data_IF_848048988193
#
_entry.id   IF_848048988193
#
_cell.length_a   1.000
_cell.length_b   1.000
_cell.length_c   1.000
_cell.angle_alpha   90.00
_cell.angle_beta   90.00
_cell.angle_gamma   90.00
#
_symmetry.space_group_name_H-M   'P 1'
#
loop_
_entity.id
_entity.type
_entity.pdbx_description
1 polymer ?
#
# COMPACT_ATOMS: atom_id res chain seq x y z
N UNK A 1 5.18 -7.01 24.61
CA UNK A 1 4.08 -5.70 24.16
C UNK A 1 3.52 -6.16 22.89
N UNK A 2 2.56 -5.22 22.73
CA UNK A 2 1.59 -5.46 21.47
C UNK A 2 2.04 -4.20 20.61
N UNK A 3 2.04 -4.27 19.03
CA UNK A 3 2.35 -3.01 18.26
C UNK A 3 1.57 -3.15 17.09
N UNK A 4 1.16 -2.04 17.00
CA UNK A 4 0.79 -1.84 15.07
C UNK A 4 2.07 -1.95 13.98
N UNK A 5 1.44 -3.18 13.04
CA UNK A 5 2.98 -3.39 11.97
C UNK A 5 2.28 -3.70 11.06
N UNK A 6 2.65 -2.75 10.03
CA UNK A 6 2.29 -2.89 8.84
C UNK A 6 2.84 -3.90 7.65
N UNK A 7 2.01 -4.66 7.02
CA UNK A 7 2.27 -5.75 5.82
C UNK A 7 1.61 -5.30 4.35
N UNK A 8 2.91 -5.21 3.34
CA UNK A 8 2.14 -4.69 2.28
C UNK A 8 2.94 -5.55 1.06
N UNK A 9 1.90 -6.01 0.27
CA UNK A 9 1.94 -7.11 -0.36
C UNK A 9 1.63 -6.35 -2.39
N UNK A 10 2.23 -6.69 -2.94
CA UNK A 10 1.47 -6.54 -4.91
C UNK A 10 0.68 -7.87 -5.24
N UNK A 11 -0.41 -7.34 -5.71
CA UNK A 11 -1.54 -8.22 -6.20
C UNK A 11 -1.17 -8.75 -7.45
N UNK A 12 -1.35 -9.80 -7.87
CA UNK A 12 -1.30 -10.64 -8.79
C UNK A 12 -2.82 -10.59 -9.25
N UNK A 13 -3.72 -9.66 -9.83
CA UNK A 13 -4.73 -9.40 -10.24
C UNK A 13 -5.20 -10.18 -11.81
N UNK A 14 -5.91 -10.90 -11.72
CA UNK A 14 -7.17 -11.30 -13.07
C UNK A 14 -7.68 -9.73 -13.66
N UNK A 15 -7.66 -9.45 -14.98
CA UNK A 15 -8.81 -8.63 -15.24
C UNK A 15 -9.71 -8.12 -14.88
N UNK A 16 -10.78 -9.20 -14.56
CA UNK A 16 -11.74 -9.15 -14.07
C UNK A 16 -11.84 -9.34 -12.28
N UNK A 17 -10.55 -9.56 -11.66
CA UNK A 17 -9.95 -8.90 -10.50
C UNK A 17 -9.94 -7.33 -10.23
N UNK A 18 -9.52 -7.36 -11.07
CA UNK A 18 -8.36 -5.66 -11.06
C UNK A 18 -10.01 -4.90 -11.72
N UNK A 19 -10.65 -4.94 -12.74
CA UNK A 19 -12.32 -4.54 -12.71
C UNK A 19 -12.67 -4.59 -11.18
N UNK A 20 -13.14 -5.47 -10.84
CA UNK A 20 -13.42 -5.55 -9.07
C UNK A 20 -13.20 -4.37 -8.23
N UNK A 21 -11.98 -4.33 -8.17
CA UNK A 21 -11.09 -3.86 -7.09
C UNK A 21 -10.97 -2.16 -7.57
N UNK A 22 -11.04 -1.96 -8.90
CA UNK A 22 -11.54 -0.30 -9.64
C UNK A 22 -12.88 -0.25 -9.06
N UNK A 23 -13.83 -0.78 -8.77
CA UNK A 23 -15.29 -0.79 -8.94
C UNK A 23 -15.91 -0.38 -7.25
N UNK A 24 -14.87 -1.17 -6.44
CA UNK A 24 -14.34 -0.87 -5.24
C UNK A 24 -13.87 0.53 -4.33
N UNK A 25 -12.80 0.62 -5.85
CA UNK A 25 -12.31 1.90 -5.18
C UNK A 25 -13.24 2.98 -5.92
N UNK A 26 -14.22 2.47 -6.83
CA UNK A 26 -15.29 3.75 -7.34
C UNK A 26 -15.78 4.30 -6.58
N UNK A 27 -17.24 3.27 -5.74
CA UNK A 27 -17.71 3.37 -4.65
C UNK A 27 -17.44 3.92 -3.62
N UNK A 28 -15.72 4.51 -3.11
CA UNK A 28 -15.70 5.11 -2.10
C UNK A 28 -15.14 6.48 -2.67
N UNK A 29 -14.83 6.68 -3.98
CA UNK A 29 -15.13 7.90 -4.94
C UNK A 29 -16.44 8.71 -4.49
N UNK A 30 -17.52 7.42 -5.10
CA UNK A 30 -18.89 8.05 -5.36
C UNK A 30 -19.40 8.49 -3.50
N UNK A 31 -19.22 7.75 -2.44
CA UNK A 31 -19.51 8.31 -1.41
C UNK A 31 -18.98 9.44 -0.73
N UNK A 32 -17.66 9.51 -0.93
CA UNK A 32 -16.63 10.95 -0.73
C UNK A 32 -17.27 11.77 -1.46
N UNK A 33 -17.97 11.85 -2.71
CA UNK A 33 -17.84 12.97 -3.30
C UNK A 33 -19.66 13.33 -2.85
N UNK A 34 -20.74 11.95 -2.98
CA UNK A 34 -21.68 12.68 -2.65
C UNK A 34 -22.06 13.42 -1.07
N UNK A 35 -21.13 12.76 -0.18
CA UNK A 35 -21.27 13.05 1.25
C UNK A 35 -20.70 15.12 0.90
N UNK A 36 -19.68 14.62 0.58
CA UNK A 36 -18.68 16.27 0.45
C UNK A 36 -19.75 17.28 -0.48
N UNK A 37 -20.95 17.01 -1.49
CA UNK A 37 -21.78 17.78 -1.61
C UNK A 37 -22.88 18.10 -1.13
N UNK A 38 -23.57 16.91 -0.43
CA UNK A 38 -24.44 17.21 0.75
C UNK A 38 -23.79 18.58 1.70
N UNK A 39 -22.65 18.12 2.32
CA UNK A 39 -22.02 19.26 3.40
C UNK A 39 -21.83 20.58 2.83
N UNK A 40 -20.91 20.56 1.68
CA UNK A 40 -20.93 21.68 0.81
C UNK A 40 -22.53 22.55 0.42
N UNK A 41 -23.27 21.70 0.13
CA UNK A 41 -24.91 22.13 0.05
C UNK A 41 -25.33 23.00 1.22
N UNK A 42 -25.41 22.13 2.18
CA UNK A 42 -25.77 23.10 3.51
C UNK A 42 -25.38 24.24 4.29
N UNK A 43 -23.96 24.29 3.98
CA UNK A 43 -22.76 25.54 4.02
C UNK A 43 -23.20 26.40 3.53
N UNK A 44 -23.54 26.27 1.85
CA UNK A 44 -23.66 27.05 1.32
C UNK A 44 -25.55 27.56 1.29
N UNK A 45 -26.02 27.32 1.60
CA UNK A 45 -27.44 27.38 2.16
C UNK A 45 -27.07 28.16 3.16
N UNK A 46 -26.43 28.14 4.31
CA UNK A 46 -26.16 28.45 5.41
C UNK A 46 -25.45 30.33 5.33
N UNK A 47 -24.96 30.09 4.40
CA UNK A 47 -23.99 31.13 4.41
C UNK A 47 -24.81 32.36 3.07
N UNK A 48 -26.25 31.72 2.10
CA UNK A 48 -26.89 32.54 1.90
C UNK A 48 -28.37 32.85 2.60
N UNK A 49 -28.59 32.11 3.98
CA UNK A 49 -29.78 32.67 4.73
C UNK A 49 -28.98 34.06 5.49
N UNK A 50 -27.67 33.74 6.08
CA UNK A 50 -27.55 35.37 6.68
C UNK A 50 -27.34 36.22 5.58
N UNK A 51 -27.35 36.00 4.62
CA UNK A 51 -26.90 37.40 3.33
C UNK A 51 -28.70 37.88 3.40
N UNK A 52 -29.65 37.14 3.84
CA UNK A 52 -30.81 38.07 3.85
C UNK A 52 -30.88 38.09 4.93
N UNK A 53 -30.24 38.28 6.19
CA UNK A 53 -30.69 38.68 7.75
C UNK A 53 -31.69 37.38 8.47
N UNK A 54 -31.44 36.12 8.22
CA UNK A 54 -31.96 34.93 8.91
C UNK A 54 -31.00 34.90 10.04
N UNK A 55 -31.91 35.05 11.14
CA UNK A 55 -31.02 34.84 12.33
C UNK A 55 -30.55 33.23 12.87
N UNK A 56 -29.30 33.49 13.50
CA UNK A 56 -28.72 32.02 13.43
C UNK A 56 -29.10 30.82 14.10
N UNK A 57 -30.33 30.84 14.96
CA UNK A 57 -31.78 30.22 15.26
C UNK A 57 -32.44 29.41 14.42
N UNK A 58 -32.85 30.62 13.40
CA UNK A 58 -33.58 29.94 12.14
C UNK A 58 -32.86 29.38 11.19
N UNK A 59 -31.42 29.14 10.80
CA UNK A 59 -30.32 28.92 9.75
C UNK A 59 -30.63 27.02 9.56
N UNK A 60 -30.92 26.83 8.59
CA UNK A 60 -30.88 25.45 7.95
C UNK A 60 -30.04 23.77 9.26
N UNK A 61 -30.43 23.34 9.76
CA UNK A 61 -29.64 22.81 10.26
C UNK A 61 -28.64 22.14 10.22
N UNK A 62 -27.58 22.29 11.22
CA UNK A 62 -25.90 22.03 10.71
C UNK A 62 -25.70 20.57 10.70
N UNK A 63 -25.36 20.02 9.44
CA UNK A 63 -24.97 18.42 8.89
C UNK A 63 -23.83 17.83 10.44
N UNK A 64 -23.78 17.21 10.77
CA UNK A 64 -23.18 16.51 11.58
C UNK A 64 -21.48 15.64 10.70
N UNK A 65 -20.61 15.92 10.91
CA UNK A 65 -19.29 15.89 9.54
C UNK A 65 -19.01 14.59 10.59
N UNK A 66 -19.29 13.63 11.48
CA UNK A 66 -18.82 12.48 12.29
C UNK A 66 -19.13 11.65 10.94
N UNK A 67 -18.27 10.21 11.19
CA UNK A 67 -18.63 9.29 10.43
C UNK A 67 -19.83 8.30 10.76
N UNK A 68 -20.43 8.48 12.24
CA UNK A 68 -21.53 7.93 12.22
C UNK A 68 -22.82 9.07 11.30
N UNK A 69 -23.12 9.96 11.36
CA UNK A 69 -23.67 10.40 10.99
C UNK A 69 -23.93 10.80 9.04
N UNK A 70 -22.50 10.62 8.70
CA UNK A 70 -22.51 10.73 7.27
C UNK A 70 -23.06 8.95 6.86
N UNK A 71 -22.53 8.07 7.53
CA UNK A 71 -23.03 6.58 7.35
C UNK A 71 -25.15 6.58 7.28
N UNK A 72 -24.90 7.43 8.16
CA UNK A 72 -26.66 7.11 8.43
C UNK A 72 -27.36 7.90 7.39
N UNK A 73 -26.90 8.82 6.86
CA UNK A 73 -27.59 9.77 5.67
C UNK A 73 -27.08 9.21 4.48
N UNK A 74 -25.97 8.54 4.27
CA UNK A 74 -25.47 7.83 2.96
C UNK A 74 -26.29 6.65 3.13
N UNK A 75 -26.87 5.48 4.20
CA UNK A 75 -27.61 4.26 4.48
C UNK A 75 -29.15 4.80 3.35
N UNK A 76 -29.95 6.08 3.70
CA UNK A 76 -30.71 6.59 3.74
C UNK A 76 -30.91 6.90 1.50
N UNK A 77 -29.95 7.37 1.16
CA UNK A 77 -29.76 7.58 -0.06
C UNK A 77 -28.83 6.81 -1.18
N UNK A 78 -28.15 5.73 -0.67
CA UNK A 78 -27.49 4.70 -1.06
C UNK A 78 -28.05 3.86 -2.36
N UNK A 79 -29.51 3.52 -2.00
CA UNK A 79 -30.80 2.77 -3.33
C UNK A 79 -30.79 3.63 -4.42
N UNK A 80 -30.88 5.04 -4.21
CA UNK A 80 -31.11 6.12 -5.45
C UNK A 80 -29.83 6.27 -6.06
N UNK A 81 -28.69 6.58 -4.97
CA UNK A 81 -27.48 7.11 -5.55
C UNK A 81 -26.72 5.96 -6.16
N UNK A 82 -26.74 4.69 -5.81
CA UNK A 82 -26.06 3.72 -6.18
C UNK A 82 -26.49 2.48 -5.74
N UNK A 83 -27.68 1.89 -7.12
CA UNK A 83 -28.25 0.89 -6.78
C UNK A 83 -27.53 -0.24 -7.27
N UNK A 84 -26.47 -0.34 -8.02
CA UNK A 84 -25.51 -1.55 -7.96
C UNK A 84 -24.49 -1.58 -6.63
N UNK A 85 -25.37 -0.86 -5.16
CA UNK A 85 -24.75 -1.08 -4.10
C UNK A 85 -24.40 -2.51 -3.72
N UNK A 86 -25.41 -3.55 -3.70
CA UNK A 86 -24.76 -4.65 -3.45
C UNK A 86 -23.78 -5.79 -4.31
N UNK A 87 -22.98 -5.11 -5.28
CA UNK A 87 -22.12 -5.40 -5.79
C UNK A 87 -20.68 -5.28 -5.55
N UNK A 88 -20.92 -4.08 -4.69
CA UNK A 88 -19.57 -4.07 -4.41
C UNK A 88 -19.62 -4.27 -2.61
N UNK A 89 -18.42 -4.50 -1.62
CA UNK A 89 -18.58 -4.38 -0.09
C UNK A 89 -18.98 -3.21 0.79
N UNK A 90 -19.74 -3.17 1.40
CA UNK A 90 -20.57 -2.21 2.10
C UNK A 90 -19.34 -1.18 2.59
N UNK A 91 -17.75 -1.56 3.14
CA UNK A 91 -16.70 -1.27 3.21
C UNK A 91 -16.23 -0.53 2.26
N UNK A 92 -16.66 -0.50 1.19
CA UNK A 92 -16.10 0.78 -0.53
C UNK A 92 -16.88 2.07 0.24
N UNK A 93 -17.77 1.79 0.54
CA UNK A 93 -18.54 3.53 0.47
C UNK A 93 -18.15 3.96 1.93
N UNK A 94 -17.93 2.93 3.31
CA UNK A 94 -17.53 3.42 4.04
C UNK A 94 -15.97 3.83 4.34
N UNK A 95 -14.76 3.85 3.43
CA UNK A 95 -13.73 4.16 2.99
C UNK A 95 -13.83 5.72 2.81
N UNK A 96 -14.79 5.75 1.38
CA UNK A 96 -15.14 6.95 1.41
C UNK A 96 -15.26 7.78 2.34
N UNK A 97 -16.69 7.64 3.16
CA UNK A 97 -17.31 8.48 4.27
C UNK A 97 -16.25 8.98 5.25
N UNK A 98 -15.13 7.43 5.48
CA UNK A 98 -14.34 7.56 6.94
C UNK A 98 -13.46 8.69 6.18
N UNK A 99 -12.67 8.73 5.11
CA UNK A 99 -12.05 9.58 4.23
C UNK A 99 -12.28 11.37 4.54
N UNK A 100 -13.63 11.20 3.80
CA UNK A 100 -14.41 13.01 4.11
C UNK A 100 -14.37 12.84 5.92
N UNK A 101 -15.02 12.02 6.78
CA UNK A 101 -14.78 12.44 8.13
C UNK A 101 -13.56 13.30 8.53
N UNK A 102 -12.72 12.11 8.32
CA UNK A 102 -11.30 12.84 9.05
C UNK A 102 -11.11 14.14 8.03
N UNK A 103 -11.37 14.22 6.80
CA UNK A 103 -10.93 15.20 6.32
C UNK A 103 -11.60 16.61 6.80
N UNK A 104 -13.22 16.49 6.97
CA UNK A 104 -13.78 17.80 7.67
C UNK A 104 -13.00 17.50 9.43
N UNK A 105 -12.82 16.67 9.62
CA UNK A 105 -12.30 17.42 11.35
C UNK A 105 -11.28 17.60 11.28
N UNK A 106 -9.78 17.58 10.50
CA UNK A 106 -8.43 18.07 10.10
C UNK A 106 -8.72 19.29 9.89
N UNK A 107 -10.02 19.81 9.07
CA UNK A 107 -9.96 21.39 9.04
C UNK A 107 -10.60 21.94 9.81
N UNK A 108 -11.25 21.76 10.55
CA UNK A 108 -12.18 21.95 11.80
C UNK A 108 -11.28 22.37 13.07
N UNK A 109 -10.55 21.36 13.36
CA UNK A 109 -9.42 21.13 14.29
C UNK A 109 -8.19 22.12 13.72
N UNK A 110 -7.77 22.05 12.35
CA UNK A 110 -6.52 23.12 12.10
C UNK A 110 -7.56 24.49 12.41
N UNK A 111 -8.49 24.77 12.01
CA UNK A 111 -8.93 26.36 12.16
C UNK A 111 -9.16 26.48 13.96
N UNK A 112 -9.00 25.54 14.23
CA UNK A 112 -9.39 25.97 15.83
C UNK A 112 -8.01 25.92 16.62
N UNK A 113 -6.93 25.79 16.01
CA UNK A 113 -5.78 25.67 16.69
C UNK A 113 -5.45 24.36 17.32
N UNK A 114 -6.55 23.45 17.24
CA UNK A 114 -6.23 22.10 17.98
C UNK A 114 -5.36 21.22 17.57
N UNK A 115 -4.75 21.64 16.18
CA UNK A 115 -4.03 20.83 15.36
C UNK A 115 -2.97 21.45 15.30
N UNK A 116 -1.22 20.97 15.53
CA UNK A 116 0.05 21.53 15.36
C UNK A 116 0.17 21.74 13.91
N UNK A 117 1.05 22.51 13.42
CA UNK A 117 1.46 22.72 11.90
C UNK A 117 0.78 23.80 11.04
N UNK A 118 0.59 23.99 9.59
CA UNK A 118 0.11 24.79 8.88
C UNK A 118 -1.44 24.16 8.74
N UNK A 119 -2.45 25.43 8.68
CA UNK A 119 -4.01 25.22 8.49
C UNK A 119 -4.17 24.34 7.29
N UNK A 120 -5.13 23.40 7.68
CA UNK A 120 -5.57 22.39 6.16
C UNK A 120 -6.75 22.88 5.74
N UNK A 121 -6.07 22.45 4.22
CA UNK A 121 -7.44 23.23 3.30
C UNK A 121 -8.85 22.48 3.54
N UNK A 122 -10.03 22.80 2.86
CA UNK A 122 -11.46 22.14 3.30
C UNK A 122 -11.48 20.67 2.24
N UNK A 123 -11.98 19.76 2.19
CA UNK A 123 -11.98 18.75 1.77
C UNK A 123 -12.67 19.15 -0.24
N UNK A 124 -11.98 18.52 -0.71
CA UNK A 124 -11.91 18.39 -2.35
C UNK A 124 -13.10 17.26 -2.82
N UNK A 125 -13.19 17.45 -4.19
CA UNK A 125 -13.89 16.39 -4.88
C UNK A 125 -12.87 15.46 -5.04
N UNK A 126 -12.81 14.38 -5.19
CA UNK A 126 -11.92 13.49 -5.48
C UNK A 126 -12.59 12.76 -7.12
N UNK A 127 -11.76 13.12 -7.83
CA UNK A 127 -11.60 12.54 -9.57
C UNK A 127 -10.80 11.38 -9.74
N UNK A 128 -12.00 10.77 -10.76
CA UNK A 128 -10.75 9.29 -11.43
C UNK A 128 -9.85 9.39 -11.64
N UNK A 129 -9.39 10.47 -12.19
CA UNK A 129 -8.08 11.17 -12.78
C UNK A 129 -7.03 11.22 -12.19
N UNK A 130 -7.00 12.03 -11.06
CA UNK A 130 -6.22 12.73 -10.08
C UNK A 130 -5.86 11.82 -8.45
N UNK A 131 -7.13 11.18 -8.28
CA UNK A 131 -7.39 10.09 -6.98
C UNK A 131 -7.06 9.42 -7.36
N UNK A 132 -5.67 8.67 -6.25
CA UNK A 132 -5.23 7.32 -5.89
C UNK A 132 -6.48 6.73 -5.75
N UNK A 133 -6.77 5.34 -6.56
CA UNK A 133 -8.18 4.81 -6.17
C UNK A 133 -7.53 3.32 -5.06
N UNK A 134 -8.07 3.09 -3.99
CA UNK A 134 -7.62 2.92 -3.00
C UNK A 134 -9.45 2.23 -2.36
N UNK A 135 -9.65 1.47 -1.16
CA UNK A 135 -10.43 1.16 -0.87
C UNK A 135 -9.99 -0.21 0.39
N UNK A 136 -10.33 0.34 1.61
CA UNK A 136 -10.20 -0.30 2.87
C UNK A 136 -11.33 -1.29 3.90
N UNK A 137 -10.68 -2.39 4.11
CA UNK A 137 -12.38 -3.44 4.64
C UNK A 137 -11.09 -3.40 6.22
N UNK A 138 -12.16 -3.61 7.08
CA UNK A 138 -12.14 -3.66 8.46
C UNK A 138 -12.84 -4.38 9.24
N UNK A 139 -14.01 -5.12 8.16
CA UNK A 139 -14.86 -6.20 8.97
C UNK A 139 -14.93 -6.90 7.67
N UNK A 140 -15.57 -8.60 7.90
CA UNK A 140 -15.48 -9.65 7.18
C UNK A 140 -14.66 -10.64 7.02
N UNK A 141 -14.82 -11.09 6.09
CA UNK A 141 -13.34 -12.09 6.26
C UNK A 141 -12.16 -11.17 5.55
N UNK A 142 -10.97 -11.27 6.31
CA UNK A 142 -9.83 -10.74 5.73
C UNK A 142 -8.83 -11.94 6.41
N UNK A 143 -8.48 -12.78 5.49
CA UNK A 143 -7.39 -13.69 5.84
C UNK A 143 -5.99 -13.74 4.85
N UNK A 144 -5.19 -14.03 5.24
CA UNK A 144 -3.60 -15.11 4.22
C UNK A 144 -4.33 -16.50 4.05
N UNK A 145 -4.22 -17.41 2.82
CA UNK A 145 -4.59 -18.48 2.63
C UNK A 145 -3.70 -19.44 3.33
N UNK A 146 -3.19 -20.49 3.59
CA UNK A 146 -2.60 -21.31 3.82
C UNK A 146 -1.24 -21.76 3.02
N UNK A 147 -1.28 -21.50 1.32
CA UNK A 147 -0.56 -21.78 0.73
C UNK A 147 0.44 -20.36 0.40
N UNK A 148 0.10 -19.33 1.54
CA UNK A 148 0.89 -18.10 1.43
C UNK A 148 1.11 -17.38 0.56
N UNK A 149 0.37 -17.08 -0.67
CA UNK A 149 0.47 -16.70 -1.98
C UNK A 149 -1.00 -16.26 -2.01
N UNK A 150 -2.04 -16.55 -1.45
CA UNK A 150 -3.13 -15.82 -1.96
C UNK A 150 -3.79 -15.04 -0.31
N UNK A 151 -4.48 -14.32 -0.58
CA UNK A 151 -5.28 -13.53 0.25
C UNK A 151 -6.74 -13.65 -0.04
N UNK A 152 -8.03 -13.62 0.94
CA UNK A 152 -9.25 -13.30 0.72
C UNK A 152 -9.47 -12.04 1.22
N UNK A 153 -10.40 -11.66 0.69
CA UNK A 153 -10.61 -10.13 1.15
C UNK A 153 -12.62 -10.25 0.77
N UNK A 154 -13.42 -9.49 1.39
CA UNK A 154 -14.51 -9.01 1.13
C UNK A 154 -15.13 -8.66 0.02
N UNK A 155 -16.23 -9.49 -0.98
CA UNK A 155 -16.40 -9.30 -2.24
C UNK A 155 -15.20 -9.31 -3.28
N UNK A 156 -14.22 -9.23 -2.53
CA UNK A 156 -13.24 -9.61 -4.06
C UNK A 156 -12.73 -11.07 -3.64
N UNK A 157 -12.80 -11.91 -3.58
CA UNK A 157 -12.58 -12.90 -3.24
C UNK A 157 -11.56 -13.28 -3.07
N UNK A 158 -10.93 -14.30 -3.31
CA UNK A 158 -9.57 -14.70 -3.42
C UNK A 158 -8.54 -14.08 -4.79
N UNK A 159 -7.20 -13.50 -3.86
CA UNK A 159 -6.48 -12.54 -4.76
C UNK A 159 -5.09 -12.70 -4.71
N UNK A 160 -4.42 -13.13 -5.63
CA UNK A 160 -3.16 -13.74 -5.77
C UNK A 160 -2.25 -12.57 -4.99
N UNK A 161 -1.53 -12.92 -4.58
CA UNK A 161 0.28 -12.00 -4.16
C UNK A 161 1.13 -12.60 -5.03
N UNK A 162 2.21 -11.58 -5.25
CA UNK A 162 3.58 -11.36 -5.86
C UNK A 162 4.67 -11.72 -5.43
N UNK A 163 4.43 -11.41 -4.18
CA UNK A 163 5.18 -12.25 -3.03
C UNK A 163 5.00 -12.85 -2.35
N UNK A 164 5.45 -13.65 -1.13
CA UNK A 164 5.03 -14.54 -0.40
C UNK A 164 4.64 -13.80 0.68
N UNK A 165 3.35 -13.83 1.57
CA UNK A 165 2.89 -13.73 2.98
C UNK A 165 3.71 -14.35 4.06
N UNK A 166 4.67 -15.53 3.40
CA UNK A 166 4.82 -16.44 4.71
C UNK A 166 5.37 -15.40 6.35
N UNK A 167 6.23 -14.41 6.52
CA UNK A 167 6.44 -13.69 7.53
C UNK A 167 4.95 -13.46 8.30
N UNK A 168 4.01 -12.76 7.45
CA UNK A 168 2.36 -12.61 8.35
C UNK A 168 1.67 -13.95 8.88
N UNK A 169 2.20 -15.14 7.80
CA UNK A 169 1.25 -16.33 8.13
C UNK A 169 1.90 -16.53 8.83
N UNK A 170 3.12 -16.71 8.85
CA UNK A 170 3.78 -17.42 10.68
C UNK A 170 3.19 -16.96 11.62
N UNK A 171 3.10 -15.50 11.88
CA UNK A 171 2.63 -15.10 12.96
C UNK A 171 1.09 -15.12 13.07
N UNK A 172 0.33 -15.40 12.39
CA UNK A 172 -1.10 -15.80 12.24
C UNK A 172 -1.38 -17.17 12.69
N UNK A 173 -1.02 -18.16 12.06
CA UNK A 173 -0.62 -19.22 12.84
C UNK A 173 0.02 -19.68 13.89
N UNK A 174 0.85 -19.00 14.35
CA UNK A 174 1.27 -18.84 15.98
C UNK A 174 0.33 -18.32 17.05
N UNK A 175 -0.56 -17.58 16.35
CA UNK A 175 -1.26 -16.35 17.59
C UNK A 175 -0.62 -15.66 17.77
N UNK A 176 0.59 -14.98 17.20
CA UNK A 176 1.24 -13.60 17.62
C UNK A 176 0.92 -12.41 16.86
N UNK A 177 -0.35 -13.01 16.37
CA UNK A 177 -0.83 -11.33 15.58
C UNK A 177 -2.25 -11.50 14.96
N UNK A 178 -2.55 -10.45 14.94
CA UNK A 178 -4.03 -10.44 14.40
C UNK A 178 -4.00 -9.21 13.48
N UNK A 179 -5.07 -9.79 12.13
CA UNK A 179 -5.06 -8.85 10.90
C UNK A 179 -6.34 -7.42 11.98
N UNK A 180 -6.02 -6.30 11.55
CA UNK A 180 -7.25 -5.46 11.93
C UNK A 180 -7.48 -4.86 11.19
N UNK A 181 -6.87 -4.97 9.45
CA UNK A 181 -7.67 -4.21 8.35
C UNK A 181 -6.78 -4.76 7.17
N UNK A 182 -7.53 -4.36 5.91
CA UNK A 182 -6.67 -4.55 5.02
C UNK A 182 -7.07 -3.36 4.02
N UNK A 183 -5.97 -2.87 3.36
CA UNK A 183 -5.63 -1.63 2.37
C UNK A 183 -5.54 -1.82 0.99
N UNK A 184 -6.41 -2.04 -0.21
CA UNK A 184 -5.81 -2.02 -1.33
C UNK A 184 -5.80 -1.09 -2.03
N UNK A 185 -4.72 -0.80 -2.57
CA UNK A 185 -4.60 0.66 -3.35
C UNK A 185 -3.64 0.61 -4.30
N UNK A 186 -4.12 1.75 -6.05
CA UNK A 186 -2.88 1.27 -6.55
C UNK A 186 -1.82 2.60 -6.36
N UNK A 187 -0.64 1.86 -6.85
CA UNK A 187 0.90 2.52 -6.29
C UNK A 187 1.91 2.18 -7.45
N UNK A 188 1.96 2.86 -8.35
CA UNK A 188 3.40 2.49 -8.76
C UNK A 188 3.14 1.82 -10.46
N UNK A 189 2.08 1.68 -10.79
CA UNK A 189 1.05 1.32 -11.68
C UNK A 189 0.82 -0.43 -11.50
N UNK A 190 0.82 -0.69 -10.06
CA UNK A 190 0.32 -2.04 -9.82
C UNK A 190 -0.47 -1.51 -8.40
N UNK A 191 -1.52 -2.77 -8.15
CA UNK A 191 -2.16 -3.02 -7.28
C UNK A 191 -1.68 -3.65 -5.86
N UNK A 192 -1.64 -3.40 -4.55
CA UNK A 192 -0.76 -3.16 -3.07
C UNK A 192 -2.15 -3.51 -2.75
N UNK A 193 -2.13 -4.80 -1.37
CA UNK A 193 -3.17 -4.87 -0.82
C UNK A 193 -2.07 -4.54 1.05
N UNK A 194 -2.55 -3.66 1.58
CA UNK A 194 -1.52 -3.51 2.69
C UNK A 194 -2.50 -3.68 4.44
N UNK A 195 -1.96 -4.79 5.12
CA UNK A 195 -2.69 -4.96 6.58
C UNK A 195 -1.97 -4.15 7.43
N UNK A 196 -3.14 -3.93 7.94
CA UNK A 196 -2.72 -2.92 9.43
C UNK A 196 -2.97 -4.74 10.57
N UNK A 197 -1.70 -4.96 11.19
CA UNK A 197 -1.69 -5.95 11.93
C UNK A 197 -0.92 -5.95 13.10
N UNK A 198 -2.20 -5.86 14.48
CA UNK A 198 -1.62 -6.13 15.33
C UNK A 198 -0.80 -7.65 15.84
N UNK A 199 0.55 -7.22 16.65
CA UNK A 199 1.41 -8.11 16.33
C UNK A 199 2.03 -8.00 18.05
N UNK A 200 2.23 -9.18 18.82
CA UNK A 200 2.42 -9.03 19.99
C UNK A 200 3.90 -9.53 19.61
N UNK A 201 5.22 -8.74 20.50
CA UNK A 201 6.90 -9.43 20.67
C UNK A 201 6.82 -9.31 21.85
N UNK A 202 7.77 -10.23 21.71
CA UNK A 202 8.77 -10.29 23.45
C UNK A 202 9.59 -9.41 22.93
N UNK A 203 9.49 -8.64 24.35
CA UNK A 203 10.34 -7.97 25.10
C UNK A 203 11.39 -8.41 24.81
N UNK A 204 12.46 -7.77 24.29
CA UNK A 204 13.86 -8.71 24.33
C UNK A 204 14.35 -7.62 25.13
N UNK A 205 15.19 -7.88 26.63
CA UNK A 205 15.81 -7.14 27.70
C UNK A 205 17.32 -7.81 26.76
N UNK A 206 18.19 -6.56 26.98
CA UNK A 206 19.27 -6.55 25.85
C UNK A 206 20.27 -7.73 27.18
N UNK A 207 20.99 -8.11 26.23
CA UNK A 207 22.04 -9.32 27.10
C UNK A 207 22.76 -8.83 27.91
N UNK A 208 23.15 -7.45 28.09
CA UNK A 208 23.86 -6.35 28.56
C UNK A 208 23.53 -5.22 29.04
N UNK A 209 22.62 -5.32 29.64
CA UNK A 209 21.69 -3.76 30.18
C UNK A 209 22.76 -2.49 30.22
N UNK A 210 24.02 -2.43 31.28
CA UNK A 210 24.85 -2.06 31.47
C UNK A 210 25.75 -1.36 30.12
N UNK A 211 25.74 -1.85 29.51
CA UNK A 211 26.56 -1.38 28.04
C UNK A 211 25.41 -0.48 27.07
N UNK A 212 25.87 0.82 27.43
CA UNK A 212 24.66 1.97 26.56
C UNK A 212 25.89 2.06 25.57
N UNK A 213 25.68 2.52 24.46
CA UNK A 213 26.59 3.34 23.21
C UNK A 213 25.61 3.73 22.71
N UNK A 214 26.17 5.45 22.53
CA UNK A 214 25.48 6.10 21.99
C UNK A 214 25.75 6.21 20.72
N UNK A 215 24.57 6.20 19.85
CA UNK A 215 24.67 6.00 18.65
C UNK A 215 24.02 7.48 17.63
N UNK A 216 24.63 8.52 16.82
CA UNK A 216 24.36 9.50 16.02
C UNK A 216 24.29 8.91 14.74
N UNK A 217 23.24 9.20 14.37
CA UNK A 217 22.91 8.91 12.84
C UNK A 217 23.42 9.78 11.91
N UNK A 218 24.02 9.67 11.00
CA UNK A 218 25.08 11.18 10.06
C UNK A 218 24.25 10.70 8.46
N UNK A 219 24.58 11.62 7.82
CA UNK A 219 24.56 12.38 6.37
C UNK A 219 26.20 11.13 6.17
N UNK A 220 27.40 11.85 6.71
CA UNK A 220 28.76 11.44 6.13
C UNK A 220 29.16 9.80 6.56
N UNK A 221 28.65 9.66 7.73
CA UNK A 221 29.05 7.95 8.53
C UNK A 221 27.58 8.01 8.90
N UNK A 222 27.19 6.59 8.69
CA UNK A 222 25.66 6.11 8.94
C UNK A 222 25.42 5.74 10.49
N UNK A 223 26.60 5.71 11.04
CA UNK A 223 26.52 5.79 12.72
C UNK A 223 28.06 6.15 13.21
N UNK A 224 28.03 6.95 14.17
CA UNK A 224 29.41 7.22 14.92
C UNK A 224 28.97 7.08 15.93
N UNK A 225 29.55 5.89 17.07
CA UNK A 225 29.36 5.12 18.63
C UNK A 225 29.82 6.34 19.57
N UNK A 226 29.40 6.31 20.53
CA UNK A 226 30.10 6.97 21.53
C UNK A 226 31.42 6.54 22.38
N UNK A 227 31.82 4.95 21.54
CA UNK A 227 33.01 4.62 21.74
C UNK A 227 33.95 4.91 20.85
N UNK A 228 33.86 6.00 19.84
CA UNK A 228 34.57 6.29 19.04
C UNK A 228 34.27 5.96 17.46
N UNK A 229 33.58 4.19 17.19
CA UNK A 229 33.64 3.79 16.00
C UNK A 229 32.51 4.74 15.11
N UNK A 230 32.53 4.54 13.61
CA UNK A 230 32.58 5.08 12.42
C UNK A 230 32.38 4.24 11.55
N UNK A 231 30.62 4.16 11.54
CA UNK A 231 30.29 3.41 10.68
C UNK A 231 29.73 3.68 9.58
N UNK A 232 30.64 3.45 8.08
CA UNK A 232 30.84 3.88 6.56
C UNK A 232 28.74 3.81 6.37
N UNK A 233 28.77 5.13 5.53
CA UNK A 233 27.78 5.22 4.94
C UNK A 233 27.76 4.56 3.14
N UNK A 234 26.84 3.38 2.99
CA UNK A 234 27.12 2.70 2.00
C UNK A 234 25.98 3.49 1.08
N UNK A 235 25.68 4.81 1.02
CA UNK A 235 25.59 6.15 0.24
C UNK A 235 24.80 5.75 -1.09
N UNK A 236 23.63 4.67 -0.47
CA UNK A 236 22.57 4.05 -1.62
C UNK A 236 21.67 4.60 -1.84
N UNK A 237 20.96 5.85 -1.49
CA UNK A 237 20.07 7.06 -1.90
C UNK A 237 21.32 7.96 -2.94
N UNK A 238 22.44 8.18 -3.02
CA UNK A 238 23.40 9.11 -4.05
C UNK A 238 23.39 8.16 -5.32
N UNK A 239 23.46 6.56 -5.08
CA UNK A 239 23.76 5.83 -6.64
C UNK A 239 22.16 5.39 -6.57
N UNK A 240 21.13 5.60 -5.88
CA UNK A 240 19.85 5.52 -6.80
C UNK A 240 19.37 6.55 -7.73
N UNK A 241 19.94 7.61 -6.99
CA UNK A 241 19.47 9.14 -7.64
C UNK A 241 20.08 9.03 -8.91
N UNK A 242 21.36 9.04 -8.79
CA UNK A 242 22.55 8.87 -10.03
C UNK A 242 21.80 8.00 -11.09
N UNK A 243 21.19 7.03 -10.93
CA UNK A 243 20.64 5.66 -11.37
C UNK A 243 19.17 6.67 -12.04
N UNK A 244 18.59 7.07 -11.07
CA UNK A 244 16.91 7.52 -11.78
C UNK A 244 17.71 8.79 -12.69
N UNK A 245 18.31 9.72 -12.80
CA UNK A 245 18.59 11.00 -13.28
C UNK A 245 18.93 10.42 -14.51
N UNK A 246 20.01 9.22 -14.57
CA UNK A 246 20.74 8.54 -16.44
C UNK A 246 19.59 8.18 -16.44
N UNK A 247 18.51 7.48 -16.13
CA UNK A 247 17.17 7.05 -16.68
C UNK A 247 15.95 7.79 -17.09
N UNK A 248 16.08 9.21 -16.19
CA UNK A 248 15.14 9.67 -16.82
C UNK A 248 15.68 10.98 -17.65
N UNK A 249 17.22 10.88 -18.24
CA UNK A 249 17.82 11.45 -19.01
C UNK A 249 17.66 10.49 -20.39
N UNK A 250 17.65 9.47 -20.30
CA UNK A 250 17.25 8.40 -21.61
C UNK A 250 15.59 8.10 -21.73
N UNK A 251 15.34 8.36 -20.94
CA UNK A 251 13.69 8.72 -21.04
C UNK A 251 12.83 9.94 -21.31
N UNK A 252 13.69 11.22 -21.66
CA UNK A 252 13.06 12.15 -22.12
C UNK A 252 13.50 12.35 -23.70
N UNK A 253 14.68 11.65 -23.69
CA UNK A 253 15.45 10.91 -25.11
C UNK A 253 14.24 10.50 -25.67
N UNK A 254 13.68 9.72 -25.45
CA UNK A 254 12.72 8.77 -26.09
C UNK A 254 10.95 9.77 -26.46
N UNK A 255 11.03 10.30 -27.07
CA UNK A 255 9.54 10.73 -27.82
C UNK A 255 9.22 10.30 -28.20
N UNK A 256 7.98 10.22 -27.56
CA UNK A 256 6.61 9.19 -28.53
C UNK A 256 5.61 9.96 -29.97
N UNK A 257 5.07 9.67 -30.34
CA UNK A 257 4.65 10.34 -31.26
C UNK A 257 3.44 10.85 -30.08
N UNK A 258 2.72 12.09 -31.22
CA UNK A 258 1.88 13.18 -30.31
C UNK A 258 1.02 13.19 -31.51
N UNK A 259 -0.26 12.87 -31.56
CA UNK A 259 -1.40 13.04 -32.23
C UNK A 259 -1.89 14.59 -32.62
N UNK A 260 -1.64 15.28 -31.59
CA UNK A 260 -1.91 16.86 -31.33
C UNK A 260 -1.34 17.81 -32.23
N UNK A 261 -0.21 17.53 -31.64
CA UNK A 261 1.07 18.16 -32.09
C UNK A 261 2.01 17.83 -33.74
N UNK A 262 1.37 16.82 -34.14
CA UNK A 262 1.67 16.09 -35.46
C UNK A 262 3.17 15.51 -35.28
N UNK A 263 4.02 15.23 -33.70
CA UNK A 263 4.86 14.93 -33.33
C UNK A 263 5.52 13.97 -33.67
N UNK A 264 6.66 13.58 -34.90
CA UNK A 264 7.15 11.97 -35.13
C UNK A 264 7.84 11.57 -33.92
N UNK A 265 7.90 10.19 -33.80
CA UNK A 265 8.25 9.64 -32.71
C UNK A 265 9.99 9.36 -33.08
N UNK A 266 11.03 9.60 -31.87
CA UNK A 266 11.84 9.77 -31.98
C UNK A 266 12.86 8.26 -32.43
N UNK A 267 13.82 7.98 -33.13
CA UNK A 267 14.48 7.01 -33.34
C UNK A 267 14.47 6.06 -32.15
N UNK A 268 14.91 6.93 -30.85
CA UNK A 268 15.34 5.82 -29.94
C UNK A 268 14.24 5.37 -29.25
N UNK A 269 12.74 6.11 -29.20
CA UNK A 269 11.63 5.99 -28.99
C UNK A 269 10.84 4.05 -29.74
N UNK A 270 11.18 4.64 -31.36
CA UNK A 270 11.15 3.18 -32.06
C UNK A 270 11.75 2.26 -31.68
N UNK A 271 13.13 2.14 -31.35
CA UNK A 271 14.23 1.12 -31.29
C UNK A 271 13.49 0.21 -29.54
N UNK A 272 12.78 1.15 -28.52
CA UNK A 272 12.45 1.17 -27.19
C UNK A 272 10.98 0.45 -27.54
N UNK A 273 9.68 0.46 -28.43
CA UNK A 273 8.54 0.42 -28.71
C UNK A 273 9.25 -0.88 -29.22
N UNK A 274 9.64 -1.43 -30.46
CA UNK A 274 10.12 -2.31 -30.73
C UNK A 274 10.53 -3.91 -29.63
N UNK A 275 11.48 -3.03 -28.85
CA UNK A 275 11.76 -4.42 -27.56
C UNK A 275 11.01 -4.54 -26.56
N UNK A 276 9.90 -3.42 -26.71
CA UNK A 276 8.76 -3.71 -25.55
C UNK A 276 7.46 -4.75 -26.37
N UNK A 277 7.73 -5.22 -27.61
CA UNK A 277 6.84 -5.34 -28.27
C UNK A 277 6.90 -7.10 -28.23
N UNK A 278 7.84 -7.94 -27.38
CA UNK A 278 8.06 -9.56 -27.22
C UNK A 278 6.78 -9.66 -26.03
N UNK A 279 6.46 -11.14 -26.58
CA UNK A 279 5.25 -11.61 -25.75
C UNK A 279 6.11 -11.28 -24.40
N UNK A 280 4.94 -11.60 -23.25
CA UNK A 280 5.18 -11.66 -21.79
C UNK A 280 5.28 -12.71 -21.47
N UNK A 281 4.82 -13.90 -22.36
CA UNK A 281 5.49 -15.44 -21.87
C UNK A 281 6.70 -15.91 -22.75
N UNK A 282 7.90 -15.46 -21.76
CA UNK A 282 8.70 -16.41 -21.74
C UNK A 282 9.47 -15.93 -20.22
N UNK A 283 9.74 -16.14 -19.02
CA UNK A 283 10.31 -16.03 -18.27
C UNK A 283 11.46 -17.57 -18.14
N UNK A 284 12.59 -17.40 -18.71
CA UNK A 284 13.75 -18.24 -18.87
C UNK A 284 14.84 -17.87 -17.75
N UNK A 285 14.84 -17.70 -16.49
CA UNK A 285 15.87 -17.65 -15.44
C UNK A 285 14.95 -18.44 -14.29
N UNK A 286 15.87 -18.85 -13.55
CA UNK A 286 16.96 -20.09 -13.48
C UNK A 286 17.27 -21.11 -13.04
N UNK A 287 17.37 -22.27 -13.87
CA UNK A 287 18.02 -23.78 -13.48
C UNK A 287 19.83 -23.26 -13.96
N UNK A 288 20.11 -22.79 -12.74
CA UNK A 288 21.73 -22.45 -12.73
C UNK A 288 21.97 -24.28 -12.00
N UNK A 289 22.11 -25.04 -12.44
CA UNK A 289 22.37 -26.46 -12.40
C UNK A 289 24.11 -26.20 -11.55
N UNK A 290 24.31 -26.40 -10.62
CA UNK A 290 26.09 -26.37 -10.17
C UNK A 290 26.12 -27.92 -10.69
N UNK A 291 27.28 -27.68 -11.82
CA UNK A 291 27.97 -29.06 -12.52
C UNK A 291 29.34 -28.99 -11.01
N UNK A 292 29.50 -30.13 -10.74
CA UNK A 292 30.77 -30.60 -10.36
C UNK A 292 31.36 -30.86 -11.48
N UNK A 293 33.08 -30.41 -10.91
CA UNK A 293 33.99 -30.41 -11.94
C UNK A 293 34.76 -31.27 -11.75
N UNK A 294 35.66 -31.90 -12.91
CA UNK A 294 36.06 -33.06 -12.47
C UNK A 294 37.69 -33.02 -11.98
N UNK A 295 37.74 -34.01 -10.41
CA UNK A 295 38.80 -34.58 -10.03
C UNK A 295 39.14 -35.81 -10.13
N UNK A 296 40.47 -36.36 -10.70
CA UNK A 296 41.30 -37.13 -10.97
C UNK A 296 41.26 -38.32 -10.13
N UNK A 297 41.02 -39.22 -10.89
CA UNK A 297 41.39 -40.68 -10.46
C UNK A 297 43.11 -40.75 -10.36
N UNK A 298 43.75 -41.41 -8.86
CA UNK A 298 44.99 -41.84 -9.56
C UNK A 298 44.95 -43.28 -8.74
N UNK A 299 45.48 -43.91 -8.92
CA UNK A 299 44.98 -45.29 -8.65
C UNK A 299 46.17 -46.07 -7.43
N UNK A 300 46.09 -46.96 -6.60
CA UNK A 300 46.92 -48.10 -5.92
C UNK A 300 47.03 -47.69 -4.56
N UNK A 301 46.66 -48.64 -3.37
CA UNK A 301 46.88 -49.98 -3.63
C UNK A 301 47.38 -50.10 -1.56
N UNK A 302 47.78 -51.05 -1.28
CA UNK A 302 46.56 -51.51 -0.41
C UNK A 302 46.93 -51.85 0.94
N UNK A 303 46.49 -51.37 2.51
CA UNK A 303 46.44 -52.66 3.47
C UNK A 303 45.21 -53.16 4.07
N UNK A 304 44.61 -54.20 4.03
CA UNK A 304 44.89 -55.18 5.24
C UNK A 304 43.81 -54.65 6.82
N UNK A 305 43.14 -56.17 6.96
CA UNK A 305 43.29 -56.25 8.01
C UNK A 305 41.71 -55.27 9.04
N UNK A 306 40.83 -55.79 10.10
CA UNK A 306 40.49 -56.86 9.96
C UNK A 306 38.76 -57.11 10.87
N UNK A 307 37.96 -57.97 10.64
CA UNK A 307 37.09 -58.60 11.89
C UNK A 307 36.05 -57.16 12.21
N UNK A 308 34.66 -57.56 12.33
CA UNK A 308 33.61 -58.57 12.73
C UNK A 308 32.38 -58.21 13.13
N UNK A 309 31.46 -58.78 12.51
CA UNK A 309 30.17 -59.24 13.34
C UNK A 309 29.12 -58.46 14.24
N UNK A 310 28.16 -58.47 13.33
CA UNK A 310 26.95 -58.95 14.43
C UNK A 310 25.70 -57.41 14.81
N UNK A 311 24.52 -57.19 13.89
CA UNK A 311 23.42 -57.25 14.79
C UNK A 311 23.48 -56.99 15.90
N UNK A 312 22.40 -55.76 16.17
CA UNK A 312 20.82 -55.34 16.54
C UNK A 312 20.73 -53.80 15.92
#
# INVERSE_FOLDING_TARGET
MKTIQAYRFALDLTPGQEWAVYAHAGAARVAHNWALARVKAVLDQRAAERTYGVSDDQLTPAVSWSLPALRKAWNAAKPEVAPWWGEVSKEAFNTGLDALARGLKNWADSRKGKRAGRPVGFPRFKSRRRTTPSVRFTTGAIRVEPDRKHIVLPRLGRLKLHESARKLARRLEAGTARIMSAAVRRDGGRWHVSFTVEVERAERTPDRPGSVIGIDVGIKHLAVLSTGELVPNPRHLATAQDRLRRLGRALSRKSGPDRRTGRRPSKRWQRAAYAGRWPRSVNPARHQSVRPGPSHRKAGLPTVCSLERTER
#
